data_IF_792092829959
#
_entry.id   IF_792092829959
#
_cell.length_a   1.000
_cell.length_b   1.000
_cell.length_c   1.000
_cell.angle_alpha   90.00
_cell.angle_beta   90.00
_cell.angle_gamma   90.00
#
_symmetry.space_group_name_H-M   'P 1'
#
loop_
_entity.id
_entity.type
_entity.pdbx_description
1 polymer ?
#
# COMPACT_ATOMS: atom_id res chain seq x y z
N UNK A 1 0.35 -19.62 1.58
CA UNK A 1 0.23 -18.50 2.48
C UNK A 1 -0.20 -17.72 1.92
N UNK A 2 -1.43 -17.10 2.18
CA UNK A 2 -2.10 -15.90 0.83
C UNK A 2 -2.20 -15.17 1.49
N UNK A 3 -1.20 -13.48 1.01
CA UNK A 3 -1.47 -12.43 1.68
C UNK A 3 -2.58 -11.65 0.59
N UNK A 4 -3.98 -11.72 1.10
CA UNK A 4 -4.76 -10.71 0.46
C UNK A 4 -3.98 -8.66 0.47
N UNK A 5 -4.05 -8.48 -0.63
CA UNK A 5 -3.17 -7.16 -1.00
C UNK A 5 -4.70 -6.32 -0.29
N UNK A 6 -3.90 -5.19 0.28
CA UNK A 6 -5.04 -4.44 0.83
C UNK A 6 -5.51 -3.76 -0.93
N UNK A 7 -6.60 -4.04 -1.00
CA UNK A 7 -7.14 -3.72 -2.63
C UNK A 7 -7.43 -1.92 -2.27
N UNK A 8 -6.27 -0.98 -2.76
CA UNK A 8 -6.61 -0.12 -2.83
C UNK A 8 -7.53 0.09 -4.21
N UNK A 9 -8.67 0.11 -3.93
CA UNK A 9 -9.48 1.26 -5.51
C UNK A 9 -8.79 2.40 -5.51
N UNK A 10 -7.66 2.53 -6.88
CA UNK A 10 -7.46 4.12 -7.50
C UNK A 10 -8.82 4.81 -7.25
N UNK A 11 -8.66 5.98 -6.30
CA UNK A 11 -9.94 6.50 -6.89
C UNK A 11 -9.67 7.38 -7.87
N UNK A 12 -10.57 7.08 -9.06
CA UNK A 12 -10.37 7.43 -10.20
C UNK A 12 -10.86 8.98 -10.39
N UNK A 13 -10.92 9.50 -9.22
CA UNK A 13 -11.78 11.11 -9.55
C UNK A 13 -10.51 11.85 -8.80
N UNK A 14 -9.22 11.18 -7.94
CA UNK A 14 -8.22 12.14 -8.06
C UNK A 14 -7.70 12.49 -8.79
N UNK A 15 -7.66 13.08 -9.55
CA UNK A 15 -6.87 14.16 -10.75
C UNK A 15 -5.75 14.94 -9.85
N UNK A 16 -4.26 14.87 -10.31
CA UNK A 16 -2.99 15.72 -10.07
C UNK A 16 -3.06 16.47 -10.80
N UNK A 17 -2.88 17.98 -10.19
CA UNK A 17 -2.85 19.52 -10.45
C UNK A 17 -1.44 19.18 -11.24
N UNK A 18 -1.40 19.84 -12.77
CA UNK A 18 -0.69 19.96 -13.49
C UNK A 18 1.39 20.01 -13.11
N UNK A 19 1.23 20.79 -11.77
CA UNK A 19 2.30 21.43 -10.84
C UNK A 19 3.39 19.77 -10.49
N UNK A 20 1.95 18.96 -9.89
CA UNK A 20 2.68 17.58 -8.99
C UNK A 20 3.14 16.85 -10.37
N UNK A 21 2.02 16.63 -11.47
CA UNK A 21 2.49 15.99 -12.17
C UNK A 21 3.89 16.04 -12.92
N UNK A 22 4.12 17.42 -13.01
CA UNK A 22 5.40 17.73 -13.94
C UNK A 22 6.98 17.66 -12.72
N UNK A 23 6.57 17.72 -11.80
CA UNK A 23 7.20 17.83 -10.45
C UNK A 23 7.63 15.75 -10.43
N UNK A 24 6.56 15.31 -10.58
CA UNK A 24 7.09 14.03 -9.99
C UNK A 24 7.85 13.22 -11.60
N UNK A 25 7.44 13.83 -13.16
CA UNK A 25 8.08 13.43 -14.07
C UNK A 25 9.99 14.28 -14.35
N UNK A 26 9.99 15.38 -13.37
CA UNK A 26 10.96 15.93 -13.36
C UNK A 26 11.91 14.97 -12.36
N UNK A 27 11.39 14.65 -10.96
CA UNK A 27 12.02 13.80 -10.54
C UNK A 27 12.59 12.43 -11.02
N UNK A 28 11.65 11.67 -11.51
CA UNK A 28 12.57 10.63 -12.35
C UNK A 28 13.02 10.77 -13.74
N UNK A 29 13.13 11.67 -14.01
CA UNK A 29 14.38 12.10 -15.05
C UNK A 29 15.18 12.04 -14.39
N UNK A 30 15.36 13.13 -13.85
CA UNK A 30 16.51 13.13 -12.28
C UNK A 30 16.91 12.01 -12.06
N UNK A 31 16.02 11.02 -11.12
CA UNK A 31 16.65 9.69 -10.63
C UNK A 31 17.41 8.78 -11.88
N UNK A 32 16.84 8.66 -13.08
CA UNK A 32 17.07 7.72 -13.99
C UNK A 32 18.51 8.17 -14.56
N UNK A 33 18.61 9.52 -14.45
CA UNK A 33 19.59 9.74 -15.40
C UNK A 33 20.93 10.09 -14.28
N UNK A 34 20.75 9.76 -13.31
CA UNK A 34 21.93 10.17 -11.90
C UNK A 34 23.10 9.32 -12.20
N UNK A 35 23.12 8.07 -13.17
CA UNK A 35 24.33 7.19 -13.24
C UNK A 35 23.56 6.45 -14.32
N UNK A 36 24.88 5.94 -15.39
CA UNK A 36 24.50 4.74 -16.19
C UNK A 36 24.14 3.34 -15.73
N UNK A 37 23.94 3.57 -14.62
CA UNK A 37 24.10 1.89 -14.12
C UNK A 37 22.50 2.11 -12.70
N UNK A 38 21.87 1.68 -12.76
CA UNK A 38 20.89 1.30 -11.62
C UNK A 38 21.58 1.00 -10.33
N UNK A 39 23.10 0.52 -10.18
CA UNK A 39 23.61 -0.18 -8.83
C UNK A 39 23.86 0.37 -7.82
N UNK A 40 23.36 1.75 -7.83
CA UNK A 40 23.64 3.01 -6.76
C UNK A 40 22.01 2.36 -5.92
N UNK A 41 20.66 2.20 -6.67
CA UNK A 41 19.47 1.59 -6.07
C UNK A 41 19.58 0.59 -4.57
N UNK A 42 20.81 0.55 -5.03
CA UNK A 42 20.97 -0.53 -3.59
C UNK A 42 21.51 -0.33 -2.67
N UNK A 43 21.92 1.49 -2.31
CA UNK A 43 22.68 1.96 -1.43
C UNK A 43 21.21 3.02 -0.83
N UNK A 44 19.71 2.87 -1.10
CA UNK A 44 19.00 3.25 -0.88
C UNK A 44 18.42 2.65 0.56
N UNK A 45 18.27 2.91 1.65
CA UNK A 45 17.26 3.07 2.41
C UNK A 45 16.15 3.75 2.53
N UNK A 46 14.99 2.57 2.31
CA UNK A 46 13.52 3.71 2.39
C UNK A 46 12.69 3.49 3.98
N UNK A 47 12.07 3.74 4.24
CA UNK A 47 11.09 3.97 5.54
C UNK A 47 9.67 4.49 4.93
N UNK A 48 8.50 3.62 5.69
CA UNK A 48 7.05 4.27 5.67
C UNK A 48 6.72 3.43 7.01
N UNK A 49 5.46 4.45 7.15
CA UNK A 49 4.03 4.08 8.54
C UNK A 49 3.22 3.38 7.81
N UNK A 50 2.81 2.63 8.74
CA UNK A 50 1.53 2.35 8.24
C UNK A 50 0.82 1.62 9.37
N UNK A 51 -0.68 2.45 9.68
CA UNK A 51 -1.97 1.71 10.47
C UNK A 51 -1.73 0.50 10.23
N UNK A 52 -1.72 -0.55 11.33
CA UNK A 52 -2.02 -1.63 11.40
C UNK A 52 -3.29 -2.41 11.75
N UNK A 53 -4.14 -3.23 11.86
CA UNK A 53 -5.52 -2.99 12.84
C UNK A 53 -4.86 -4.67 13.07
N UNK A 54 -5.09 -4.73 14.80
CA UNK A 54 -5.24 -5.96 15.52
C UNK A 54 -6.00 -7.29 15.13
N UNK A 55 -7.06 -6.89 14.86
CA UNK A 55 -8.08 -7.95 14.41
C UNK A 55 -8.72 -7.42 12.76
N UNK A 56 -7.66 -8.12 12.22
CA UNK A 56 -7.56 -7.34 10.26
C UNK A 56 -9.29 -8.83 9.68
N UNK A 57 -10.00 -7.99 10.11
CA UNK A 57 -11.38 -8.66 9.55
C UNK A 57 -11.58 -8.65 8.40
N UNK A 58 -11.01 -9.41 7.75
CA UNK A 58 -10.89 -9.82 6.13
C UNK A 58 -12.56 -10.19 5.71
N UNK A 59 -12.73 -9.36 5.10
CA UNK A 59 -13.95 -10.04 4.53
C UNK A 59 -14.03 -10.58 3.26
N UNK A 60 -13.94 -12.07 3.57
CA UNK A 60 -14.30 -13.07 2.73
C UNK A 60 -15.09 -12.40 1.54
N UNK A 61 -14.95 -12.05 0.36
CA UNK A 61 -15.45 -12.42 -0.55
C UNK A 61 -16.45 -13.94 -1.38
N UNK A 62 -17.36 -13.64 -1.18
CA UNK A 62 -18.96 -15.00 -1.16
C UNK A 62 -19.30 -14.52 -2.65
N UNK A 63 -18.93 -15.64 -3.15
CA UNK A 63 -20.01 -16.14 -4.42
C UNK A 63 -21.37 -16.33 -4.14
N UNK A 64 -22.47 -15.52 -4.04
CA UNK A 64 -23.44 -16.52 -3.75
C UNK A 64 -24.54 -16.55 -5.27
N UNK A 65 -25.59 -17.18 -4.84
CA UNK A 65 -26.84 -17.21 -5.72
C UNK A 65 -27.97 -16.11 -5.67
N UNK A 66 -28.24 -15.63 -6.54
CA UNK A 66 -29.52 -14.29 -6.40
C UNK A 66 -30.39 -14.61 -5.12
N UNK A 67 -30.65 -15.69 -4.55
CA UNK A 67 -31.77 -15.95 -3.45
C UNK A 67 -30.98 -16.28 -2.22
N UNK A 68 -29.36 -16.36 -2.26
CA UNK A 68 -28.86 -16.79 -1.21
C UNK A 68 -28.22 -15.54 -0.18
N UNK A 69 -28.94 -15.37 0.92
CA UNK A 69 -27.86 -14.63 2.20
C UNK A 69 -27.06 -15.36 2.66
N UNK A 70 -25.73 -14.76 2.19
CA UNK A 70 -24.49 -15.28 2.98
C UNK A 70 -24.33 -14.87 4.40
N UNK A 71 -23.98 -15.69 5.21
CA UNK A 71 -23.35 -15.27 6.70
C UNK A 71 -23.03 -14.29 6.90
N UNK A 72 -23.76 -13.51 8.00
CA UNK A 72 -23.30 -12.47 8.10
C UNK A 72 -22.07 -12.52 8.77
N UNK A 73 -21.19 -11.27 7.91
CA UNK A 73 -19.69 -10.89 8.29
C UNK A 73 -19.88 -10.12 9.76
N UNK A 74 -18.92 -10.58 10.74
CA UNK A 74 -19.04 -9.36 12.02
C UNK A 74 -18.72 -7.91 11.60
N UNK A 75 -19.84 -7.01 11.73
CA UNK A 75 -19.79 -5.59 11.71
C UNK A 75 -18.09 -5.25 12.26
N UNK A 76 -17.17 -4.21 11.77
CA UNK A 76 -16.13 -4.52 12.17
C UNK A 76 -16.22 -3.62 12.95
N UNK A 77 -15.89 -3.42 14.37
CA UNK A 77 -15.78 -2.66 15.81
C UNK A 77 -15.73 -0.95 14.96
N UNK A 78 -16.33 -0.08 14.91
CA UNK A 78 -16.76 1.16 14.92
C UNK A 78 -15.43 2.02 15.51
N UNK A 79 -14.66 1.79 16.35
CA UNK A 79 -12.97 1.96 16.74
C UNK A 79 -11.75 0.76 16.65
N UNK A 80 -11.45 0.41 15.44
CA UNK A 80 -10.45 -0.63 15.69
C UNK A 80 -9.42 -0.25 16.48
N UNK A 81 -8.47 -1.51 16.64
CA UNK A 81 -7.30 -1.38 17.68
C UNK A 81 -6.38 -1.49 16.49
N UNK A 82 -5.68 -0.09 16.41
CA UNK A 82 -4.87 -0.14 15.38
C UNK A 82 -3.22 0.13 15.47
N UNK A 83 -2.14 -0.35 15.56
CA UNK A 83 -1.26 0.14 15.52
C UNK A 83 -0.12 1.17 14.82
N UNK A 84 0.87 1.82 14.66
CA UNK A 84 1.32 2.07 14.14
C UNK A 84 2.64 1.77 13.66
N UNK A 85 3.08 1.13 12.67
CA UNK A 85 3.99 0.07 12.48
C UNK A 85 4.42 1.17 11.68
N UNK A 86 5.94 1.57 12.17
CA UNK A 86 7.08 2.16 10.90
C UNK A 86 8.38 1.32 10.87
N UNK A 87 8.40 1.19 9.85
CA UNK A 87 9.68 0.08 8.72
C UNK A 87 10.71 0.98 7.86
N UNK A 88 11.68 0.41 8.25
CA UNK A 88 13.17 0.83 7.91
C UNK A 88 13.67 -0.45 7.03
N UNK A 89 13.51 -0.31 5.65
CA UNK A 89 14.50 -1.42 4.65
C UNK A 89 15.47 -0.86 3.39
N UNK A 90 15.77 -1.79 3.22
CA UNK A 90 16.97 -1.48 1.83
C UNK A 90 16.68 -2.77 0.76
N UNK A 91 17.72 -3.03 -0.11
CA UNK A 91 17.59 -4.14 -1.10
C UNK A 91 17.79 -5.48 -0.27
N UNK A 92 18.59 -5.74 0.97
CA UNK A 92 19.19 -6.95 1.39
C UNK A 92 17.83 -7.06 2.47
N UNK A 93 17.19 -6.03 3.20
CA UNK A 93 15.61 -6.45 3.89
C UNK A 93 15.54 -5.38 5.00
N UNK A 94 14.88 -6.16 6.29
CA UNK A 94 14.61 -4.86 7.05
C UNK A 94 15.57 -4.95 7.92
N UNK A 95 16.13 -3.42 8.08
CA UNK A 95 17.06 -2.97 9.02
C UNK A 95 16.44 -2.48 10.42
N UNK A 96 15.24 -2.23 10.79
CA UNK A 96 13.77 -1.86 11.77
C UNK A 96 13.04 -1.83 11.49
#
# INVERSE_FOLDING_TARGET
MRKELEIWRADTTRTFPYTQLQARVDICMNLLSRRRTFAWTRDIITGDEKWVAYVNVTLKRQWLQPVETGPEAAKPELHPRMVMLSVWWNTDGVIY
#
